data_IF_275428053821
#
_entry.id   IF_275428053821
#
_cell.length_a   1.000
_cell.length_b   1.000
_cell.length_c   1.000
_cell.angle_alpha   90.00
_cell.angle_beta   90.00
_cell.angle_gamma   90.00
#
_symmetry.space_group_name_H-M   'P 1'
#
loop_
_entity.id
_entity.type
_entity.pdbx_description
1 polymer ?
#
# COMPACT_ATOMS: atom_id res chain seq x y z
N UNK A 1 -45.29 40.15 59.55
CA UNK A 1 -46.07 38.78 59.84
C UNK A 1 -45.33 37.68 58.54
N UNK A 2 -45.71 36.78 58.94
CA UNK A 2 -44.85 35.84 57.75
C UNK A 2 -43.40 36.33 56.70
N UNK A 3 -42.56 35.21 56.52
CA UNK A 3 -42.43 33.97 56.61
C UNK A 3 -40.96 33.76 56.20
N UNK A 4 -39.60 33.27 56.38
CA UNK A 4 -39.42 31.85 56.24
C UNK A 4 -39.14 31.25 55.12
N UNK A 5 -37.99 30.88 54.99
CA UNK A 5 -37.38 30.05 53.61
C UNK A 5 -35.94 30.22 53.76
N UNK A 6 -35.26 29.25 54.04
CA UNK A 6 -34.14 28.76 53.58
C UNK A 6 -33.16 28.69 53.40
N UNK A 7 -32.00 29.66 54.45
CA UNK A 7 -30.22 29.28 54.51
C UNK A 7 -30.32 27.91 54.89
N UNK A 8 -30.41 26.88 54.56
CA UNK A 8 -29.46 25.59 54.46
C UNK A 8 -29.46 24.82 53.24
N UNK A 9 -28.36 24.57 52.61
CA UNK A 9 -28.06 23.96 51.79
C UNK A 9 -26.94 24.52 51.07
N UNK A 10 -25.59 24.81 51.99
CA UNK A 10 -24.02 24.94 51.51
C UNK A 10 -23.97 23.57 52.04
N UNK A 11 -24.20 22.51 50.68
CA UNK A 11 -23.56 21.12 51.18
C UNK A 11 -23.55 20.05 49.95
N UNK A 12 -22.44 19.67 49.50
CA UNK A 12 -22.05 18.64 48.56
C UNK A 12 -22.95 18.95 47.01
N UNK A 13 -22.31 19.56 46.17
CA UNK A 13 -22.02 18.24 44.86
C UNK A 13 -20.42 19.11 44.07
N UNK A 14 -19.55 19.48 44.47
CA UNK A 14 -18.12 19.12 44.11
C UNK A 14 -17.93 17.85 43.63
N UNK A 15 -18.67 17.65 42.43
CA UNK A 15 -18.02 16.83 41.02
C UNK A 15 -16.70 16.77 40.93
N UNK A 16 -15.98 16.28 41.47
CA UNK A 16 -14.76 15.91 41.13
C UNK A 16 -14.81 15.13 39.65
N UNK A 17 -14.79 15.82 38.74
CA UNK A 17 -14.94 15.56 37.30
C UNK A 17 -13.42 14.41 37.28
N UNK A 18 -13.79 13.24 37.65
CA UNK A 18 -13.00 11.93 37.39
C UNK A 18 -12.06 12.67 36.04
N UNK A 19 -10.76 13.03 36.51
CA UNK A 19 -9.99 12.55 35.04
C UNK A 19 -9.10 11.20 34.77
N UNK A 20 -10.21 10.58 34.41
CA UNK A 20 -9.84 9.17 33.96
C UNK A 20 -10.02 9.28 32.58
N UNK A 21 -10.12 10.33 32.14
CA UNK A 21 -9.85 10.72 30.42
C UNK A 21 -8.69 9.73 29.52
N UNK A 22 -8.41 8.92 29.18
CA UNK A 22 -7.70 8.21 28.14
C UNK A 22 -8.00 9.19 26.95
N UNK A 23 -6.80 10.18 26.77
CA UNK A 23 -7.16 11.14 25.37
C UNK A 23 -7.54 10.30 24.55
N UNK A 24 -8.05 10.17 23.59
CA UNK A 24 -8.37 9.57 22.42
C UNK A 24 -6.86 10.24 21.17
N UNK A 25 -5.37 9.13 21.11
CA UNK A 25 -4.28 9.74 20.13
C UNK A 25 -4.85 8.88 19.26
N UNK A 26 -5.54 9.83 17.99
CA UNK A 26 -5.54 9.21 16.78
C UNK A 26 -4.15 8.30 15.89
N UNK A 27 -3.18 9.40 16.47
CA UNK A 27 -1.52 8.78 15.68
C UNK A 27 -1.39 7.29 16.27
N UNK A 28 -1.25 6.94 17.60
CA UNK A 28 -1.67 6.20 18.51
C UNK A 28 -2.70 4.56 17.55
N UNK A 29 -3.33 5.05 17.24
CA UNK A 29 -4.62 4.28 16.92
C UNK A 29 -3.55 3.67 15.46
N UNK A 30 -3.44 4.87 14.55
CA UNK A 30 -2.86 4.52 13.50
C UNK A 30 -1.97 3.78 13.25
N UNK A 31 -1.31 3.90 14.12
CA UNK A 31 -0.05 3.46 14.70
C UNK A 31 -0.23 1.87 14.62
N UNK A 32 -1.22 1.06 15.67
CA UNK A 32 -1.55 0.14 16.09
C UNK A 32 -2.20 -0.85 14.48
N UNK A 33 -2.71 0.03 14.07
CA UNK A 33 -3.47 -0.22 12.74
C UNK A 33 -2.27 -1.01 12.31
N UNK A 34 -1.55 -0.10 11.37
CA UNK A 34 -0.39 -0.48 10.99
C UNK A 34 0.90 -1.72 11.40
N UNK A 35 0.80 -1.70 12.56
CA UNK A 35 1.31 -2.92 13.69
C UNK A 35 0.33 -4.08 12.84
N UNK A 36 -1.21 -4.10 12.96
CA UNK A 36 -2.23 -5.04 13.45
C UNK A 36 -1.85 -5.79 11.66
N UNK A 37 -1.94 -4.99 10.69
CA UNK A 37 -1.33 -4.96 8.95
C UNK A 37 -0.10 -5.87 9.16
N UNK A 38 0.94 -5.46 9.63
CA UNK A 38 2.38 -6.25 9.55
C UNK A 38 2.15 -7.62 10.38
N UNK A 39 1.34 -7.53 11.65
CA UNK A 39 1.30 -8.89 12.05
C UNK A 39 0.64 -9.89 11.15
N UNK A 40 -0.87 -9.39 10.35
CA UNK A 40 -1.54 -10.03 9.71
C UNK A 40 -0.83 -10.94 8.60
N UNK A 41 0.21 -9.83 7.61
CA UNK A 41 0.58 -10.42 6.52
C UNK A 41 1.73 -11.44 7.33
N UNK A 42 2.17 -10.93 7.95
CA UNK A 42 3.67 -12.33 9.22
C UNK A 42 2.74 -13.77 9.28
N UNK A 43 1.13 -13.39 9.37
CA UNK A 43 0.69 -14.56 10.01
C UNK A 43 0.29 -15.29 8.65
N UNK A 44 -0.31 -14.32 7.36
CA UNK A 44 0.05 -15.21 6.37
C UNK A 44 1.31 -16.01 5.41
N UNK A 45 2.44 -15.44 5.50
CA UNK A 45 3.45 -15.93 5.53
C UNK A 45 4.01 -17.18 6.39
N UNK A 46 3.66 -17.19 7.58
CA UNK A 46 4.01 -18.10 7.98
C UNK A 46 2.67 -19.20 8.57
N UNK A 47 1.50 -19.45 7.70
CA UNK A 47 0.52 -20.19 7.56
C UNK A 47 0.74 -20.40 5.94
N UNK A 48 1.41 -20.15 5.41
CA UNK A 48 1.70 -20.60 3.69
C UNK A 48 0.49 -20.15 2.83
N UNK A 49 -0.01 -18.73 3.25
CA UNK A 49 -1.36 -18.11 2.74
C UNK A 49 -0.87 -16.95 1.98
N UNK A 50 0.25 -16.84 1.98
CA UNK A 50 1.16 -15.43 0.86
C UNK A 50 2.29 -15.72 0.73
N UNK A 51 2.93 -15.11 -0.59
CA UNK A 51 3.88 -15.29 -1.00
C UNK A 51 4.43 -16.92 -1.46
N UNK A 52 4.50 -17.67 -0.64
CA UNK A 52 4.50 -19.34 -0.98
C UNK A 52 3.49 -20.00 -0.37
N UNK A 53 2.79 -20.87 -1.01
CA UNK A 53 2.33 -22.05 -0.38
C UNK A 53 2.78 -22.98 0.09
N UNK A 54 1.97 -24.08 0.89
CA UNK A 54 2.54 -25.20 1.74
C UNK A 54 3.32 -26.06 0.48
N UNK A 55 2.58 -26.10 -0.45
CA UNK A 55 3.08 -27.24 -1.79
C UNK A 55 4.36 -26.42 -1.83
N UNK A 56 5.18 -25.34 -1.51
CA UNK A 56 6.04 -24.69 -2.05
C UNK A 56 6.30 -23.93 -3.18
N UNK A 57 4.98 -23.70 -3.75
CA UNK A 57 4.94 -22.92 -5.32
C UNK A 57 4.49 -21.35 -4.46
N UNK A 58 4.67 -19.99 -5.54
CA UNK A 58 4.12 -19.04 -5.27
C UNK A 58 2.47 -18.59 -5.09
N UNK A 59 2.32 -18.16 -4.01
CA UNK A 59 0.73 -17.71 -4.04
C UNK A 59 0.30 -16.39 -5.16
N UNK A 60 -0.48 -16.84 -5.88
CA UNK A 60 -1.17 -15.58 -7.36
C UNK A 60 -1.41 -14.83 -6.75
N UNK A 61 -0.86 -13.29 -6.80
CA UNK A 61 -1.40 -12.41 -7.03
C UNK A 61 -1.62 -11.23 -8.09
N UNK A 62 -2.11 -10.42 -8.00
CA UNK A 62 -2.22 -9.64 -9.07
C UNK A 62 -0.57 -8.71 -10.04
N UNK A 63 0.40 -8.93 -8.67
CA UNK A 63 1.55 -8.46 -9.06
C UNK A 63 2.29 -9.87 -10.83
N UNK A 64 1.76 -10.80 -10.18
CA UNK A 64 1.80 -11.77 -11.50
C UNK A 64 2.03 -11.24 -12.67
N UNK A 65 0.73 -10.41 -12.74
CA UNK A 65 0.58 -10.33 -13.97
C UNK A 65 1.73 -9.19 -14.65
N UNK A 66 2.45 -7.75 -13.87
CA UNK A 66 3.37 -7.18 -13.84
C UNK A 66 4.87 -7.92 -14.00
N UNK A 67 5.26 -8.78 -13.41
CA UNK A 67 6.13 -9.47 -13.35
C UNK A 67 6.25 -10.36 -14.73
N UNK A 68 4.79 -11.13 -15.03
CA UNK A 68 5.31 -11.47 -16.43
C UNK A 68 5.66 -10.80 -17.50
N UNK A 69 4.47 -9.62 -17.76
CA UNK A 69 4.97 -8.80 -18.48
C UNK A 69 6.55 -7.95 -18.22
N UNK A 70 7.20 -7.93 -17.61
CA UNK A 70 8.29 -7.54 -17.36
C UNK A 70 9.50 -8.32 -17.85
N UNK A 71 8.92 -9.84 -17.81
CA UNK A 71 10.04 -10.89 -17.95
C UNK A 71 9.96 -10.85 -19.76
N UNK A 72 8.18 -11.23 -20.18
CA UNK A 72 8.30 -10.82 -21.68
C UNK A 72 9.13 -9.62 -22.67
N UNK A 73 9.38 -8.69 -21.60
CA UNK A 73 10.14 -7.02 -22.02
C UNK A 73 11.91 -7.69 -21.93
N UNK A 74 12.35 -8.19 -20.68
CA UNK A 74 13.24 -8.59 -20.58
C UNK A 74 13.90 -9.49 -21.47
N UNK A 75 13.15 -10.81 -22.20
CA UNK A 75 13.56 -10.95 -23.12
C UNK A 75 13.12 -11.08 -24.43
N UNK A 76 12.89 -9.33 -24.63
CA UNK A 76 13.07 -8.62 -26.04
C UNK A 76 11.58 -8.68 -26.40
N UNK A 77 10.61 -9.25 -25.99
CA UNK A 77 9.26 -9.87 -26.37
C UNK A 77 8.60 -9.33 -26.07
N UNK A 78 8.40 -7.80 -25.58
CA UNK A 78 8.01 -6.78 -25.17
C UNK A 78 6.09 -6.83 -25.53
N UNK A 79 5.93 -7.42 -27.11
CA UNK A 79 4.55 -6.91 -27.48
C UNK A 79 4.12 -8.63 -27.16
N UNK A 80 4.63 -9.39 -26.88
CA UNK A 80 4.43 -10.81 -26.48
C UNK A 80 2.96 -10.84 -24.93
N UNK A 81 4.02 -9.69 -24.82
CA UNK A 81 3.02 -9.25 -23.07
C UNK A 81 1.09 -9.04 -23.66
N UNK A 82 1.02 -8.64 -24.61
CA UNK A 82 -0.01 -8.37 -25.09
C UNK A 82 -0.89 -9.34 -25.59
N UNK A 83 -0.11 -10.79 -25.64
CA UNK A 83 -1.38 -11.78 -26.15
C UNK A 83 -1.26 -12.36 -24.90
N UNK A 84 -2.72 -12.60 -24.72
CA UNK A 84 -3.25 -13.90 -23.79
C UNK A 84 -1.83 -14.76 -23.51
N UNK A 85 -2.43 -15.72 -24.33
CA UNK A 85 -1.52 -17.00 -24.02
C UNK A 85 -0.46 -17.36 -24.08
N UNK A 86 0.89 -15.96 -24.44
CA UNK A 86 1.92 -15.59 -24.25
C UNK A 86 2.17 -15.68 -23.14
N UNK A 87 1.78 -14.63 -22.45
CA UNK A 87 1.27 -13.93 -20.73
C UNK A 87 1.13 -14.87 -20.00
N UNK A 88 0.08 -15.69 -19.67
CA UNK A 88 -0.54 -16.61 -19.67
C UNK A 88 0.65 -17.92 -19.45
N UNK A 89 1.43 -18.51 -20.19
CA UNK A 89 2.08 -19.01 -19.91
C UNK A 89 3.48 -18.91 -18.85
N UNK A 90 3.75 -17.49 -19.53
CA UNK A 90 4.84 -17.12 -18.45
C UNK A 90 4.19 -16.94 -16.95
N UNK A 91 2.83 -16.81 -16.88
CA UNK A 91 2.65 -16.81 -15.78
C UNK A 91 2.56 -17.65 -14.86
N UNK A 92 1.68 -19.07 -15.55
CA UNK A 92 1.99 -20.34 -15.13
C UNK A 92 3.29 -20.82 -14.66
N UNK A 93 4.24 -20.66 -15.76
CA UNK A 93 5.90 -20.53 -15.66
C UNK A 93 6.78 -20.34 -14.37
N UNK A 94 5.90 -19.35 -13.75
CA UNK A 94 6.42 -18.30 -12.55
C UNK A 94 6.48 -18.86 -11.05
N UNK A 95 4.84 -19.54 -11.20
CA UNK A 95 4.49 -20.12 -10.18
C UNK A 95 4.46 -21.50 -9.84
N UNK A 96 4.83 -22.09 -11.06
CA UNK A 96 5.06 -23.50 -11.30
C UNK A 96 3.69 -24.43 -11.32
N UNK A 97 2.49 -23.80 -11.45
CA UNK A 97 1.85 -24.71 -11.81
C UNK A 97 0.31 -24.04 -12.23
N UNK A 98 -0.59 -24.76 -13.21
CA UNK A 98 -1.94 -23.53 -13.69
C UNK A 98 -2.80 -23.09 -12.88
N UNK A 99 -3.58 -22.36 -13.14
CA UNK A 99 -4.85 -21.51 -12.39
C UNK A 99 -5.58 -21.20 -13.10
N UNK A 100 -6.77 -21.49 -12.90
CA UNK A 100 -8.17 -20.13 -13.30
C UNK A 100 -8.07 -19.02 -13.13
N UNK A 101 -8.25 -18.13 -14.52
CA UNK A 101 -8.47 -17.01 -14.73
C UNK A 101 -7.22 -16.47 -15.33
N UNK A 102 -7.07 -15.09 -15.69
CA UNK A 102 -6.23 -14.26 -16.35
C UNK A 102 -5.66 -13.66 -15.50
N UNK A 103 -4.64 -12.71 -15.17
CA UNK A 103 -4.29 -11.86 -14.59
C UNK A 103 -3.90 -10.59 -16.04
N UNK A 104 -4.36 -9.81 -16.69
CA UNK A 104 -3.88 -9.25 -18.10
C UNK A 104 -2.90 -7.75 -17.64
N UNK A 105 -2.28 -7.94 -18.77
CA UNK A 105 -1.43 -6.52 -19.05
C UNK A 105 -2.26 -5.55 -19.25
N UNK A 106 -3.06 -4.57 -18.78
CA UNK A 106 -3.41 -3.12 -20.04
C UNK A 106 -2.94 -2.28 -19.49
N UNK A 107 -1.11 -2.13 -19.52
CA UNK A 107 -0.64 -0.88 -19.35
C UNK A 107 0.34 -0.13 -20.76
N UNK A 108 0.01 1.09 -20.74
CA UNK A 108 0.98 1.36 -21.88
C UNK A 108 2.28 0.89 -21.81
N UNK A 109 3.26 0.74 -22.98
CA UNK A 109 4.21 0.38 -23.20
C UNK A 109 5.02 1.20 -22.29
N UNK A 110 5.18 2.16 -21.55
CA UNK A 110 6.43 3.24 -21.42
C UNK A 110 6.46 2.28 -19.67
N UNK A 111 5.05 1.43 -19.29
CA UNK A 111 5.19 1.14 -17.97
C UNK A 111 6.26 -0.51 -17.81
N UNK A 112 6.58 -0.40 -19.22
CA UNK A 112 7.81 -1.54 -19.39
C UNK A 112 9.12 -0.92 -18.18
N UNK A 113 9.60 0.24 -18.99
CA UNK A 113 10.72 0.61 -17.89
C UNK A 113 10.66 0.67 -16.66
N UNK A 114 9.46 0.39 -15.85
CA UNK A 114 9.45 0.08 -14.52
C UNK A 114 9.39 -1.19 -14.17
N UNK A 115 8.86 -2.10 -15.09
CA UNK A 115 8.59 -3.63 -14.69
C UNK A 115 10.11 -4.70 -15.47
N UNK A 116 10.98 -3.77 -15.98
CA UNK A 116 12.16 -4.66 -16.63
C UNK A 116 13.12 -4.87 -15.49
N UNK A 117 13.19 -3.66 -15.07
CA UNK A 117 14.54 -3.81 -13.99
C UNK A 117 13.60 -4.57 -12.54
N UNK A 118 12.36 -4.86 -12.58
CA UNK A 118 12.18 -5.41 -11.39
C UNK A 118 11.63 -6.93 -11.70
N UNK A 119 11.43 -6.98 -13.19
CA UNK A 119 11.36 -8.66 -13.23
C UNK A 119 12.87 -9.34 -13.49
N UNK A 120 13.28 -8.54 -13.62
CA UNK A 120 15.44 -9.17 -13.78
C UNK A 120 15.45 -10.35 -12.05
N UNK A 121 14.63 -9.85 -11.47
CA UNK A 121 14.88 -11.12 -10.32
C UNK A 121 13.77 -12.07 -10.48
N UNK A 122 13.88 -13.48 -9.26
CA UNK A 122 12.71 -14.38 -9.46
C UNK A 122 11.40 -14.14 -9.02
N UNK A 123 10.48 -14.53 -9.17
CA UNK A 123 8.76 -13.89 -8.79
C UNK A 123 8.68 -13.27 -7.45
N UNK A 124 8.83 -14.29 -6.46
CA UNK A 124 8.98 -13.91 -5.02
C UNK A 124 9.81 -12.77 -4.12
N UNK A 125 11.24 -12.69 -4.72
CA UNK A 125 12.24 -11.57 -4.38
C UNK A 125 11.84 -9.93 -4.95
N UNK A 126 10.67 -10.74 -6.20
CA UNK A 126 10.52 -9.06 -7.38
C UNK A 126 9.66 -8.85 -6.33
N UNK A 127 8.50 -9.52 -6.56
CA UNK A 127 7.07 -9.52 -5.43
C UNK A 127 7.42 -8.53 -4.02
N UNK A 128 8.51 -8.73 -3.12
CA UNK A 128 8.85 -8.30 -1.99
C UNK A 128 9.58 -6.75 -2.26
N UNK A 129 10.57 -7.01 -3.52
CA UNK A 129 11.29 -5.32 -3.94
C UNK A 129 9.72 -4.66 -4.15
N UNK A 130 9.12 -4.91 -4.96
CA UNK A 130 7.62 -4.00 -5.52
C UNK A 130 6.80 -3.43 -4.12
N UNK A 131 6.67 -4.46 -3.41
CA UNK A 131 5.77 -4.26 -2.40
C UNK A 131 6.32 -2.80 -1.59
N UNK A 132 7.72 -3.36 -0.94
CA UNK A 132 8.51 -2.16 -0.07
C UNK A 132 8.87 -1.08 -0.81
N UNK A 133 9.52 -1.32 -2.08
CA UNK A 133 10.05 0.07 -2.51
C UNK A 133 8.78 0.91 -2.79
N UNK A 134 7.48 0.42 -3.67
CA UNK A 134 6.51 1.06 -4.05
C UNK A 134 5.83 2.25 -2.70
N UNK A 135 5.79 1.13 -1.43
CA UNK A 135 5.69 1.27 -0.29
C UNK A 135 6.36 2.76 0.17
N UNK A 136 7.90 2.48 0.20
CA UNK A 136 8.42 3.69 1.01
C UNK A 136 8.75 4.89 -0.19
N UNK A 137 8.65 4.58 -1.60
CA UNK A 137 7.88 5.50 -2.16
C UNK A 137 7.27 6.62 -1.89
N UNK A 138 5.82 6.19 -1.85
CA UNK A 138 4.51 6.69 -1.17
C UNK A 138 4.63 6.95 -0.43
N UNK A 139 5.21 6.67 0.73
CA UNK A 139 5.04 7.58 2.06
C UNK A 139 6.23 8.56 2.24
N UNK A 140 7.25 8.36 0.98
CA UNK A 140 8.45 9.96 1.58
C UNK A 140 7.76 10.62 0.00
N UNK A 141 6.43 10.33 -1.26
CA UNK A 141 6.02 11.19 -1.79
C UNK A 141 5.11 12.14 -0.79
N UNK A 142 4.38 11.51 0.44
CA UNK A 142 3.66 12.14 1.60
C UNK A 142 4.14 12.88 2.25
N UNK A 143 5.14 12.37 2.60
CA UNK A 143 6.23 13.31 3.27
C UNK A 143 6.19 14.68 2.96
N UNK A 144 6.84 14.58 1.35
CA UNK A 144 6.84 16.23 0.72
C UNK A 144 5.60 16.96 0.46
N UNK A 145 4.26 16.52 0.68
CA UNK A 145 3.49 17.01 1.00
C UNK A 145 2.82 17.37 2.31
N UNK A 146 2.95 16.77 3.24
CA UNK A 146 2.79 17.41 4.40
C UNK A 146 4.26 16.86 5.57
N UNK A 147 4.91 17.70 5.79
CA UNK A 147 6.05 17.64 6.42
C UNK A 147 6.16 16.76 8.01
N UNK A 148 5.22 16.05 8.28
CA UNK A 148 4.97 15.37 9.87
C UNK A 148 5.11 14.29 9.55
N UNK A 149 5.72 13.41 11.04
CA UNK A 149 5.88 12.28 11.11
C UNK A 149 4.58 11.31 10.68
N UNK A 150 3.82 11.96 11.40
CA UNK A 150 2.65 11.53 11.82
C UNK A 150 1.73 11.25 10.32
N UNK A 151 1.69 12.04 9.78
CA UNK A 151 1.02 11.86 8.20
C UNK A 151 1.35 10.76 7.13
N UNK A 152 2.59 9.91 7.48
CA UNK A 152 3.25 8.61 6.99
C UNK A 152 2.27 7.59 8.07
N UNK A 153 2.34 7.56 9.38
CA UNK A 153 1.42 6.61 9.55
C UNK A 153 -0.04 6.45 9.99
N UNK A 154 -0.21 7.81 9.34
CA UNK A 154 -1.67 8.08 8.57
C UNK A 154 -2.27 7.30 7.14
N UNK A 155 -0.88 7.41 6.33
CA UNK A 155 -0.82 7.50 5.37
C UNK A 155 -1.07 5.55 5.31
N UNK A 156 0.26 5.26 5.78
CA UNK A 156 0.43 3.93 5.77
C UNK A 156 -1.00 2.64 6.54
N UNK A 157 -1.42 3.66 7.75
CA UNK A 157 -2.94 2.75 8.60
C UNK A 157 -3.73 2.66 7.55
N UNK A 158 -4.15 3.04 6.25
CA UNK A 158 -5.55 3.67 5.57
C UNK A 158 -5.52 2.17 4.69
N UNK A 159 -7.52 1.57 5.25
CA UNK A 159 -7.24 0.21 4.81
C UNK A 159 -6.79 -0.38 3.35
N UNK A 160 -6.79 0.65 2.05
CA UNK A 160 -6.60 -0.15 0.99
C UNK A 160 -4.75 0.02 1.17
N UNK A 161 -4.18 0.18 1.86
CA UNK A 161 -3.01 0.21 2.07
C UNK A 161 -2.48 -1.89 2.57
N UNK A 162 -3.19 -2.13 3.17
CA UNK A 162 -2.69 -3.79 3.11
C UNK A 162 -3.48 -4.42 1.87
N UNK A 163 -4.25 -4.21 1.47
CA UNK A 163 -4.76 -4.55 0.33
C UNK A 163 -4.08 -4.89 -1.10
N UNK A 164 -3.79 -3.14 -1.61
CA UNK A 164 -2.50 -3.33 -2.29
C UNK A 164 -1.20 -3.75 -1.78
N UNK A 165 -0.83 -3.09 -0.97
CA UNK A 165 0.17 -4.43 -0.59
C UNK A 165 0.43 -5.56 -0.68
N UNK A 166 -0.83 -6.89 -0.14
CA UNK A 166 -1.01 -7.88 -0.60
C UNK A 166 -1.52 -8.51 -2.07
N UNK A 167 -1.79 -7.99 -2.36
CA UNK A 167 -2.02 -7.94 -4.18
C UNK A 167 -0.39 -7.58 -5.07
N UNK A 168 -0.14 -6.94 -4.44
CA UNK A 168 1.27 -6.20 -5.21
C UNK A 168 0.89 -5.38 -6.22
N UNK A 169 0.16 -4.60 -6.07
CA UNK A 169 -0.81 -3.47 -7.00
C UNK A 169 -0.06 -2.79 -7.03
N UNK A 170 -0.13 -1.58 -8.23
CA UNK A 170 0.72 -0.38 -8.55
C UNK A 170 0.50 0.81 -7.87
N UNK A 171 -1.09 0.90 -6.56
CA UNK A 171 -1.32 2.08 -6.25
C UNK A 171 -0.59 3.17 -5.69
N UNK A 172 0.45 2.55 -4.97
CA UNK A 172 1.42 3.31 -4.24
C UNK A 172 2.38 4.16 -5.16
N UNK A 173 2.90 3.54 -6.17
CA UNK A 173 3.52 4.12 -7.40
C UNK A 173 2.60 5.36 -7.79
N UNK A 174 1.12 5.25 -8.40
CA UNK A 174 0.44 6.30 -9.10
C UNK A 174 0.43 7.50 -7.94
N UNK A 175 -0.06 6.73 -6.66
CA UNK A 175 -0.65 7.76 -5.71
C UNK A 175 0.80 8.51 -5.22
N UNK A 176 2.19 8.11 -4.99
CA UNK A 176 3.38 8.29 -4.47
C UNK A 176 3.70 9.59 -6.10
N UNK A 177 3.93 9.15 -7.56
CA UNK A 177 3.81 10.23 -8.72
C UNK A 177 3.04 11.41 -7.98
N UNK A 178 1.50 11.25 -7.69
CA UNK A 178 0.70 11.81 -7.94
C UNK A 178 1.12 13.37 -6.62
N UNK A 179 1.32 12.87 -5.44
CA UNK A 179 1.65 13.27 -4.30
C UNK A 179 3.28 13.82 -4.67
N UNK A 180 3.81 13.63 -5.03
CA UNK A 180 5.23 13.84 -5.69
C UNK A 180 4.95 15.07 -6.55
N UNK A 181 3.88 14.81 -7.38
CA UNK A 181 3.52 15.85 -8.75
C UNK A 181 3.02 17.42 -7.92
N UNK A 182 1.93 17.07 -7.38
CA UNK A 182 1.62 17.97 -6.28
C UNK A 182 2.55 18.59 -5.12
N UNK A 183 3.72 18.51 -4.88
CA UNK A 183 4.72 18.91 -4.09
C UNK A 183 5.37 19.91 -5.10
N UNK A 184 5.40 19.72 -6.09
CA UNK A 184 6.25 19.97 -7.29
C UNK A 184 5.75 20.86 -8.00
N UNK A 185 4.33 21.50 -8.09
CA UNK A 185 3.68 21.94 -8.98
C UNK A 185 3.70 23.56 -9.32
N UNK A 186 3.85 24.01 -7.82
CA UNK A 186 4.13 25.73 -7.81
C UNK A 186 5.88 25.76 -8.06
N UNK A 187 6.62 25.08 -7.19
CA UNK A 187 8.09 25.04 -7.72
C UNK A 187 9.18 24.60 -8.70
N UNK A 188 8.53 23.54 -9.47
CA UNK A 188 9.21 22.66 -10.36
C UNK A 188 8.23 22.63 -11.67
N UNK A 189 7.55 23.50 -12.44
CA UNK A 189 6.32 22.63 -12.95
C UNK A 189 6.90 21.50 -14.21
N UNK A 190 7.97 21.70 -14.34
CA UNK A 190 8.44 20.74 -15.39
C UNK A 190 8.70 19.38 -15.01
N UNK A 191 9.24 19.31 -13.35
CA UNK A 191 9.00 18.06 -12.90
C UNK A 191 7.75 17.29 -12.47
N UNK A 192 6.89 18.24 -12.38
CA UNK A 192 5.03 18.11 -11.52
C UNK A 192 4.78 17.43 -13.29
N UNK A 193 5.26 18.08 -14.38
CA UNK A 193 4.70 17.36 -15.77
C UNK A 193 4.76 16.09 -15.70
N UNK A 194 6.18 15.48 -15.68
CA UNK A 194 7.25 14.26 -15.74
C UNK A 194 6.35 13.25 -14.73
N UNK A 195 6.28 13.99 -13.73
CA UNK A 195 5.58 12.96 -12.64
C UNK A 195 3.83 12.60 -13.35
N UNK A 196 3.48 13.50 -13.30
CA UNK A 196 1.78 13.13 -14.32
C UNK A 196 1.88 12.25 -15.12
N UNK A 197 2.83 13.06 -16.07
CA UNK A 197 3.23 11.96 -17.60
C UNK A 197 3.37 10.21 -17.37
N UNK A 198 4.13 9.95 -16.24
CA UNK A 198 4.13 9.06 -15.71
C UNK A 198 3.06 8.00 -14.91
N UNK A 199 2.01 8.89 -14.96
CA UNK A 199 0.62 7.73 -14.17
C UNK A 199 0.12 6.96 -15.20
#
# INVERSE_FOLDING_TARGET
>A
MAGAGRNALSTAFSVKAGNSGRRFDPAALAGLLVIAYAAFLVGAVVAGAWLVGPDGHPVTVDFLSFWAAGRLALAGQAAAAYDFAAHKAVEVAAIGHPFEGYYSWYYPPTFFLVMVPVAALPYVPALVAWMVASLAGFLAAIRLVLPRREAMVFAAAVPVVLWNFSAGQNGFLSAGLMAAALAAIDRRPAIAGILIGCL
#
